data_IF_497882894466
#
_entry.id   IF_497882894466
#
_cell.length_a   1.000
_cell.length_b   1.000
_cell.length_c   1.000
_cell.angle_alpha   90.00
_cell.angle_beta   90.00
_cell.angle_gamma   90.00
#
_symmetry.space_group_name_H-M   'P 1'
#
loop_
_entity.id
_entity.type
_entity.pdbx_description
1 polymer ?
#
# COMPACT_ATOMS: atom_id res chain seq x y z
N UNK A 1 14.33 -43.76 -34.46
CA UNK A 1 13.05 -44.10 -32.84
C UNK A 1 13.64 -43.17 -31.75
N UNK A 2 14.83 -43.47 -31.49
CA UNK A 2 15.25 -43.39 -30.12
C UNK A 2 15.08 -41.75 -30.34
N UNK A 3 15.51 -40.44 -31.18
CA UNK A 3 15.48 -39.19 -31.40
C UNK A 3 14.31 -38.73 -31.08
N UNK A 4 13.02 -39.35 -31.14
CA UNK A 4 11.70 -38.75 -31.77
C UNK A 4 11.37 -38.58 -29.90
N UNK A 5 11.81 -39.72 -29.19
CA UNK A 5 11.16 -40.02 -27.86
C UNK A 5 11.07 -39.12 -26.86
N UNK A 6 12.66 -38.52 -26.91
CA UNK A 6 13.24 -36.97 -26.28
C UNK A 6 12.87 -36.23 -26.31
N UNK A 7 12.26 -35.88 -27.24
CA UNK A 7 11.89 -33.94 -27.89
C UNK A 7 9.76 -34.02 -27.00
N UNK A 8 9.84 -35.19 -27.47
CA UNK A 8 8.15 -35.65 -26.54
C UNK A 8 7.92 -35.50 -25.16
N UNK A 9 8.92 -35.77 -24.35
CA UNK A 9 8.98 -35.77 -23.19
C UNK A 9 9.70 -34.48 -22.60
N UNK A 10 10.71 -34.01 -23.30
CA UNK A 10 10.59 -32.57 -22.90
C UNK A 10 9.65 -31.08 -22.72
N UNK A 11 8.84 -31.49 -23.98
CA UNK A 11 7.86 -30.41 -24.32
C UNK A 11 6.73 -30.61 -22.85
N UNK A 12 6.16 -32.12 -22.58
CA UNK A 12 5.19 -32.21 -21.29
C UNK A 12 6.14 -31.87 -19.92
N UNK A 13 7.65 -31.95 -19.79
CA UNK A 13 8.29 -31.34 -18.46
C UNK A 13 8.09 -29.54 -18.58
N UNK A 14 7.49 -29.02 -19.79
CA UNK A 14 7.47 -27.56 -19.86
C UNK A 14 6.03 -27.40 -19.93
N UNK A 15 5.53 -27.93 -20.46
CA UNK A 15 3.58 -27.12 -20.04
C UNK A 15 3.31 -28.06 -18.64
N UNK A 16 3.81 -28.84 -18.07
CA UNK A 16 3.53 -28.56 -16.46
C UNK A 16 4.28 -27.93 -15.22
N UNK A 17 5.02 -27.45 -15.61
CA UNK A 17 5.82 -25.96 -15.40
C UNK A 17 4.88 -24.64 -15.33
N UNK A 18 4.25 -24.62 -16.37
CA UNK A 18 3.79 -23.39 -16.91
C UNK A 18 1.86 -23.40 -16.31
N UNK A 19 1.96 -24.83 -15.76
CA UNK A 19 0.11 -24.85 -15.32
C UNK A 19 0.49 -24.73 -13.75
N UNK A 20 1.77 -24.13 -13.34
CA UNK A 20 1.81 -24.12 -11.46
C UNK A 20 1.59 -22.65 -11.43
N UNK A 21 1.80 -21.87 -12.30
CA UNK A 21 2.52 -20.54 -12.49
C UNK A 21 0.98 -19.54 -12.44
N UNK A 22 -0.27 -20.32 -12.48
CA UNK A 22 -1.23 -19.21 -13.09
C UNK A 22 -2.26 -19.50 -12.34
N UNK A 23 -2.52 -20.09 -11.24
CA UNK A 23 -3.22 -20.44 -10.02
C UNK A 23 -3.20 -19.97 -8.78
N UNK A 24 -3.05 -18.22 -8.65
CA UNK A 24 -2.56 -17.29 -7.22
C UNK A 24 -4.38 -17.44 -6.84
N UNK A 25 -4.04 -18.30 -5.68
CA UNK A 25 -5.41 -18.84 -5.28
C UNK A 25 -5.74 -17.17 -4.48
N UNK A 26 -6.89 -16.62 -4.57
CA UNK A 26 -7.13 -15.69 -4.53
C UNK A 26 -8.20 -15.88 -3.40
N UNK A 27 -7.21 -15.82 -2.24
CA UNK A 27 -7.35 -16.70 -0.78
C UNK A 27 -8.65 -15.36 -0.73
N UNK A 28 -9.57 -16.42 0.19
CA UNK A 28 -11.08 -16.44 1.00
C UNK A 28 -9.98 -14.92 2.47
N UNK A 29 -9.67 -14.17 2.16
CA UNK A 29 -9.19 -13.02 2.91
C UNK A 29 -10.51 -12.71 3.91
N UNK A 30 -11.00 -13.23 5.32
CA UNK A 30 -12.14 -12.74 5.78
C UNK A 30 -12.37 -11.54 5.32
N UNK A 31 -13.11 -10.80 4.96
CA UNK A 31 -13.11 -8.82 5.00
C UNK A 31 -14.02 -8.78 6.33
N UNK A 32 -12.83 -7.96 6.98
CA UNK A 32 -13.26 -7.26 8.22
C UNK A 32 -14.53 -6.61 8.02
N UNK A 33 -15.52 -6.89 9.18
CA UNK A 33 -16.45 -5.70 9.18
C UNK A 33 -15.83 -4.04 9.43
N UNK A 34 -16.64 -2.96 9.24
CA UNK A 34 -16.38 -2.12 9.31
C UNK A 34 -16.27 -1.22 10.67
N UNK A 35 -16.49 -2.10 11.64
CA UNK A 35 -16.27 -2.12 13.06
C UNK A 35 -15.13 -2.35 13.57
N UNK A 36 -14.81 -3.59 13.07
CA UNK A 36 -13.58 -4.08 13.69
C UNK A 36 -12.52 -3.09 13.15
N UNK A 37 -12.71 -2.82 11.69
CA UNK A 37 -11.44 -1.42 11.00
C UNK A 37 -11.55 -0.50 11.46
N UNK A 38 -13.05 0.17 11.98
CA UNK A 38 -12.58 1.60 13.18
C UNK A 38 -12.17 0.97 14.40
N UNK A 39 -11.85 0.02 15.32
CA UNK A 39 -11.33 -0.24 15.65
C UNK A 39 -9.87 -0.65 15.71
N UNK A 40 -9.55 -1.50 14.94
CA UNK A 40 -7.79 -1.33 14.60
C UNK A 40 -7.28 0.21 13.90
N UNK A 41 -8.02 0.88 13.28
CA UNK A 41 -7.67 1.85 12.93
C UNK A 41 -7.36 3.06 14.06
N UNK A 42 -8.28 3.28 15.19
CA UNK A 42 -8.07 3.56 16.17
C UNK A 42 -7.12 3.76 17.44
N UNK A 43 -6.49 2.46 16.93
CA UNK A 43 -4.97 2.13 17.57
C UNK A 43 -4.10 2.53 17.03
N UNK A 44 -4.00 3.15 15.57
CA UNK A 44 -2.70 3.14 14.76
C UNK A 44 -2.80 5.06 14.82
N UNK A 45 -1.64 4.97 15.20
CA UNK A 45 -1.60 6.98 15.46
C UNK A 45 -1.72 7.69 14.10
N UNK A 46 -1.63 7.16 13.06
CA UNK A 46 -1.98 7.70 12.04
C UNK A 46 -3.56 7.34 11.34
N UNK A 47 -3.60 6.17 11.09
CA UNK A 47 -4.55 5.88 10.71
C UNK A 47 -6.15 6.06 11.42
N UNK A 48 -6.17 6.61 12.79
CA UNK A 48 -6.90 6.86 14.13
C UNK A 48 -7.77 8.34 13.25
N UNK A 49 -6.74 8.98 12.06
CA UNK A 49 -7.06 10.11 11.87
C UNK A 49 -8.24 10.16 10.66
N UNK A 50 -8.54 8.68 10.03
CA UNK A 50 -9.23 8.46 8.96
C UNK A 50 -10.76 8.06 10.31
N UNK A 51 -10.99 7.66 11.00
CA UNK A 51 -11.81 6.81 11.84
C UNK A 51 -13.32 7.96 11.88
N UNK A 52 -12.91 9.45 11.80
CA UNK A 52 -14.16 10.35 11.99
C UNK A 52 -15.04 10.35 10.79
N UNK A 53 -14.31 9.83 9.53
CA UNK A 53 -14.62 9.96 7.72
C UNK A 53 -15.30 8.68 7.44
N UNK A 54 -15.24 7.52 8.23
CA UNK A 54 -15.32 6.21 7.73
C UNK A 54 -16.89 6.13 7.70
N UNK A 55 -17.89 6.82 7.93
CA UNK A 55 -19.03 6.74 7.79
C UNK A 55 -19.79 7.70 6.50
N UNK A 56 -18.95 8.79 6.56
CA UNK A 56 -19.11 9.35 4.89
C UNK A 56 -19.29 8.89 3.39
N UNK A 57 -20.23 8.98 3.02
CA UNK A 57 -20.47 8.83 1.55
C UNK A 57 -19.42 8.94 0.83
N UNK A 58 -18.99 10.27 1.04
CA UNK A 58 -17.23 10.22 -0.20
C UNK A 58 -16.28 9.36 0.12
N UNK A 59 -16.07 9.00 1.88
CA UNK A 59 -14.99 7.77 2.24
C UNK A 59 -15.28 6.65 1.27
N UNK A 60 -16.05 5.98 0.95
CA UNK A 60 -16.47 4.37 0.51
C UNK A 60 -16.39 5.12 -0.86
N UNK A 61 -16.35 6.06 -1.47
CA UNK A 61 -15.60 6.61 -2.91
C UNK A 61 -14.30 6.67 -2.93
N UNK A 62 -13.44 6.21 -2.46
CA UNK A 62 -11.82 6.33 -1.88
C UNK A 62 -11.15 5.39 -3.07
N UNK A 63 -10.20 6.01 -3.76
CA UNK A 63 -9.32 4.66 -4.01
C UNK A 63 -7.76 4.97 -4.22
N UNK A 64 -7.26 3.54 -4.17
CA UNK A 64 -5.80 3.97 -3.97
C UNK A 64 -5.03 3.31 -5.23
N UNK A 65 -4.50 3.77 -5.94
CA UNK A 65 -3.26 3.30 -6.67
C UNK A 65 -1.84 3.26 -6.24
N UNK A 66 -0.81 1.88 -6.68
CA UNK A 66 0.61 2.30 -6.28
C UNK A 66 0.80 1.58 -7.73
N UNK A 67 2.18 2.42 -8.16
CA UNK A 67 2.64 2.16 -9.00
C UNK A 67 4.37 2.38 -8.49
N UNK A 68 5.05 1.39 -8.78
CA UNK A 68 6.66 1.30 -8.42
C UNK A 68 7.38 2.69 -9.93
N UNK A 69 8.24 2.94 -9.39
CA UNK A 69 9.20 3.69 -10.40
C UNK A 69 10.32 3.23 -9.87
N UNK A 70 11.45 3.49 -11.05
CA UNK A 70 12.77 3.18 -11.00
C UNK A 70 13.64 3.34 -9.75
N UNK A 71 13.08 4.09 -9.09
CA UNK A 71 14.01 4.99 -7.86
C UNK A 71 13.01 5.05 -6.27
N UNK A 72 11.61 4.40 -6.76
CA UNK A 72 10.90 4.24 -5.48
C UNK A 72 9.38 3.66 -6.20
N UNK A 73 8.37 4.32 -5.28
CA UNK A 73 7.09 3.80 -5.77
C UNK A 73 6.26 5.73 -6.06
N UNK A 74 4.72 5.71 -6.83
CA UNK A 74 4.45 6.32 -6.51
C UNK A 74 2.96 6.20 -6.05
N UNK A 75 2.31 6.75 -4.76
CA UNK A 75 0.78 6.16 -4.53
C UNK A 75 -0.44 7.68 -5.26
N UNK A 76 -1.48 7.17 -5.63
CA UNK A 76 -2.31 7.64 -6.08
C UNK A 76 -3.38 7.73 -5.59
N UNK A 77 -4.12 8.68 -4.49
CA UNK A 77 -5.57 8.91 -4.01
C UNK A 77 -6.46 9.05 -4.80
N UNK A 78 -7.49 8.88 -4.79
CA UNK A 78 -8.77 9.40 -5.82
C UNK A 78 -9.89 9.56 -4.65
N UNK A 79 -10.68 10.38 -4.89
CA UNK A 79 -12.00 10.85 -4.30
C UNK A 79 -13.26 11.08 -5.00
N UNK A 80 -13.75 9.64 -5.40
CA UNK A 80 -15.07 9.49 -5.91
C UNK A 80 -15.78 11.13 -6.09
N UNK A 81 -16.34 11.12 -5.15
CA UNK A 81 -17.23 11.59 -4.54
C UNK A 81 -17.09 12.84 -4.29
N UNK A 82 -16.86 13.76 -5.22
CA UNK A 82 -16.28 15.08 -4.91
C UNK A 82 -16.92 16.70 -3.80
N UNK A 83 -18.15 16.32 -3.46
CA UNK A 83 -19.06 17.18 -2.21
C UNK A 83 -18.03 16.62 -0.81
N UNK A 84 -17.41 15.69 -1.18
CA UNK A 84 -16.43 15.51 0.19
C UNK A 84 -14.73 16.03 0.19
N UNK A 85 -14.68 16.48 -0.93
CA UNK A 85 -13.01 17.76 -1.27
C UNK A 85 -12.61 18.37 0.10
N UNK A 86 -13.82 18.89 0.48
CA UNK A 86 -13.35 19.68 2.00
C UNK A 86 -12.86 18.92 3.08
N UNK A 87 -13.63 17.80 3.26
CA UNK A 87 -13.10 17.00 4.54
C UNK A 87 -11.74 16.21 4.67
N UNK A 88 -11.97 15.64 2.95
CA UNK A 88 -10.53 14.75 2.57
C UNK A 88 -9.30 15.81 2.68
N UNK A 89 -9.60 17.31 2.02
CA UNK A 89 -8.38 18.27 2.29
C UNK A 89 -8.13 18.34 4.12
N UNK A 90 -9.01 18.02 5.08
CA UNK A 90 -8.69 18.48 6.16
C UNK A 90 -8.01 16.78 6.77
N UNK A 91 -8.42 15.94 6.58
CA UNK A 91 -8.00 14.58 6.70
C UNK A 91 -6.32 14.35 6.04
N UNK A 92 -6.14 14.94 5.21
CA UNK A 92 -4.84 15.33 3.99
C UNK A 92 -3.60 16.19 4.83
N UNK A 93 -4.18 17.17 5.61
CA UNK A 93 -3.26 18.08 6.31
C UNK A 93 -3.39 17.51 7.65
N UNK A 94 -4.46 16.54 8.25
CA UNK A 94 -3.96 16.02 9.56
C UNK A 94 -2.93 14.66 9.39
N UNK A 95 -2.87 14.15 8.07
CA UNK A 95 -1.80 13.16 7.61
C UNK A 95 -0.70 13.32 7.89
N UNK A 96 -0.26 15.20 7.16
CA UNK A 96 0.84 15.75 6.89
C UNK A 96 1.39 15.86 7.79
N UNK A 97 0.24 16.40 9.28
CA UNK A 97 1.14 16.61 10.42
C UNK A 97 1.66 15.66 10.88
N UNK A 98 0.64 14.63 11.22
CA UNK A 98 1.24 13.25 12.07
C UNK A 98 2.53 12.55 11.46
N UNK A 99 2.58 12.74 10.17
CA UNK A 99 3.29 12.11 9.34
C UNK A 99 4.82 12.50 9.47
N UNK A 100 4.69 13.74 9.75
CA UNK A 100 5.81 14.62 10.41
C UNK A 100 6.43 14.47 11.78
N UNK A 101 5.19 14.48 12.92
CA UNK A 101 5.83 13.79 13.66
C UNK A 101 6.26 11.96 14.09
N UNK A 102 5.32 11.43 13.57
CA UNK A 102 5.70 10.11 13.21
C UNK A 102 7.25 9.39 12.62
N UNK A 103 7.89 10.44 11.88
CA UNK A 103 8.98 10.92 10.78
C UNK A 103 10.18 10.97 12.14
N UNK A 104 9.92 11.75 13.46
CA UNK A 104 10.30 12.08 14.10
C UNK A 104 11.17 10.52 15.08
N UNK A 105 10.30 9.79 15.02
CA UNK A 105 9.93 8.56 16.36
C UNK A 105 11.25 7.70 16.28
N UNK A 106 11.58 7.07 17.35
CA UNK A 106 12.32 5.83 17.30
C UNK A 106 11.24 4.56 16.74
N UNK A 107 12.01 3.80 16.39
CA UNK A 107 11.36 2.75 16.31
C UNK A 107 10.79 1.98 16.98
N UNK A 108 10.81 1.71 18.41
CA UNK A 108 10.22 1.06 19.03
C UNK A 108 9.43 2.05 19.49
N UNK A 109 8.92 3.37 19.83
CA UNK A 109 7.79 4.18 19.54
C UNK A 109 6.72 3.78 18.55
N UNK A 110 7.63 3.93 16.89
CA UNK A 110 6.65 3.36 15.95
C UNK A 110 6.38 2.09 16.05
N UNK A 111 6.89 0.97 16.44
CA UNK A 111 6.47 -0.21 16.45
C UNK A 111 5.20 -0.29 17.66
N UNK A 112 5.28 0.11 18.67
CA UNK A 112 3.99 0.62 19.69
C UNK A 112 2.63 0.72 19.35
N UNK A 113 3.15 2.03 18.35
CA UNK A 113 1.99 3.10 18.07
C UNK A 113 1.34 2.86 16.52
N UNK A 114 2.20 2.72 15.70
CA UNK A 114 1.60 2.44 14.63
C UNK A 114 1.18 1.05 13.83
N UNK A 115 0.26 1.03 13.20
CA UNK A 115 0.07 -0.49 11.91
C UNK A 115 0.74 -0.91 11.48
N UNK A 116 1.09 -2.41 10.85
CA UNK A 116 1.88 -3.02 10.48
C UNK A 116 2.62 -1.93 8.78
N UNK A 117 1.58 -1.79 8.40
CA UNK A 117 1.43 -0.66 7.30
C UNK A 117 2.31 0.46 7.64
N UNK A 118 1.81 1.38 8.14
CA UNK A 118 2.08 2.65 8.72
C UNK A 118 3.84 1.94 9.66
N UNK A 119 4.12 1.11 10.17
CA UNK A 119 5.70 1.09 10.53
C UNK A 119 6.68 0.60 9.18
N UNK A 120 5.72 -0.27 8.59
CA UNK A 120 6.67 -0.53 7.03
C UNK A 120 6.58 1.52 6.50
N UNK A 121 5.90 1.94 6.15
CA UNK A 121 6.36 3.57 5.70
C UNK A 121 7.38 3.85 6.24
N UNK A 122 7.25 3.74 7.96
CA UNK A 122 8.54 4.86 8.99
C UNK A 122 9.55 4.01 8.72
N UNK A 123 9.50 2.63 8.32
CA UNK A 123 10.87 2.25 8.03
C UNK A 123 11.28 2.48 6.96
N UNK A 124 10.89 2.96 5.70
CA UNK A 124 11.13 3.22 4.58
C UNK A 124 12.10 4.54 4.90
N UNK A 125 11.28 5.67 5.80
CA UNK A 125 12.12 6.90 5.80
C UNK A 125 13.22 7.26 6.75
N UNK A 126 13.31 5.89 7.72
CA UNK A 126 14.57 5.75 8.53
C UNK A 126 15.52 5.17 7.85
N UNK A 127 15.31 4.63 6.61
CA UNK A 127 16.15 3.92 5.18
C UNK A 127 16.80 5.18 4.68
N UNK A 128 16.27 6.46 4.83
CA UNK A 128 16.54 7.53 3.83
C UNK A 128 15.74 7.57 2.49
N UNK A 129 14.65 7.01 2.68
CA UNK A 129 13.45 7.39 1.67
C UNK A 129 13.23 8.50 2.04
N UNK A 130 12.95 9.85 0.52
CA UNK A 130 12.21 11.06 0.91
C UNK A 130 10.86 10.87 0.27
N UNK A 131 10.09 11.52 1.21
CA UNK A 131 8.70 11.18 0.57
C UNK A 131 8.06 12.72 0.58
N UNK A 132 6.98 12.70 -0.42
CA UNK A 132 6.62 14.41 -0.79
C UNK A 132 5.35 13.81 -1.07
N UNK A 133 3.96 14.30 -0.63
CA UNK A 133 2.70 14.39 -0.66
C UNK A 133 2.45 15.79 -1.06
N UNK A 134 1.40 15.83 -2.65
CA UNK A 134 0.94 16.98 -3.20
C UNK A 134 -0.53 16.60 -3.51
N UNK A 135 -1.31 17.67 -2.72
CA UNK A 135 -2.92 17.28 -2.76
C UNK A 135 -3.22 17.74 -3.95
N UNK A 136 -4.44 16.96 -4.81
CA UNK A 136 -4.94 17.32 -6.20
C UNK A 136 -6.19 17.78 -6.19
N UNK A 137 -6.73 18.50 -7.24
CA UNK A 137 -8.10 18.41 -7.25
C UNK A 137 -9.22 17.32 -6.75
N UNK A 138 -8.63 16.29 -7.11
CA UNK A 138 -9.49 15.21 -6.62
C UNK A 138 -9.07 14.03 -5.66
N UNK A 139 -8.04 13.91 -5.36
CA UNK A 139 -7.53 13.48 -4.20
C UNK A 139 -6.01 14.22 -3.90
N UNK A 140 -4.94 13.17 -3.86
CA UNK A 140 -3.35 13.33 -3.60
C UNK A 140 -2.75 12.54 -4.06
N UNK A 141 -1.10 12.83 -4.99
CA UNK A 141 -0.04 11.78 -5.46
C UNK A 141 0.99 11.88 -3.90
N UNK A 142 1.42 10.62 -3.78
CA UNK A 142 2.31 10.77 -2.91
C UNK A 142 3.51 10.18 -3.59
N UNK A 143 4.51 10.54 -2.93
CA UNK A 143 6.32 9.74 -3.64
C UNK A 143 6.67 9.05 -2.92
N UNK A 144 7.85 8.04 -2.81
CA UNK A 144 8.57 7.70 -2.19
C UNK A 144 9.58 7.33 -2.20
N UNK A 145 11.35 7.89 -2.78
CA UNK A 145 11.98 7.97 -3.48
C UNK A 145 13.53 7.64 -3.06
N UNK A 146 14.29 7.36 -3.48
CA UNK A 146 15.62 7.10 -2.66
C UNK A 146 16.40 6.83 -3.82
N UNK A 147 17.67 7.33 -3.39
CA UNK A 147 18.96 6.81 -4.16
C UNK A 147 19.74 5.75 -4.43
N UNK A 148 19.67 5.12 -2.78
CA UNK A 148 19.88 3.81 -2.27
C UNK A 148 19.56 2.92 -2.80
N UNK A 149 20.35 2.10 -3.68
CA UNK A 149 19.64 0.47 -4.16
C UNK A 149 18.74 -0.26 -3.24
N UNK A 150 19.11 -0.31 -2.00
CA UNK A 150 18.39 -0.88 -0.90
C UNK A 150 17.27 -0.97 -0.13
N UNK A 151 17.40 0.57 -0.22
CA UNK A 151 16.28 1.54 0.37
C UNK A 151 15.36 1.32 -1.14
N UNK A 152 15.52 1.55 -2.09
CA UNK A 152 14.64 1.18 -3.46
C UNK A 152 13.87 -0.08 -3.25
N UNK A 153 14.61 -1.34 -3.22
CA UNK A 153 14.40 -2.80 -2.75
C UNK A 153 13.13 -2.54 -2.00
N UNK A 154 13.55 -1.99 -1.02
CA UNK A 154 12.36 -1.54 0.65
C UNK A 154 10.64 -1.01 -0.04
N UNK A 155 11.30 -0.13 -0.48
CA UNK A 155 10.13 0.61 -1.18
C UNK A 155 9.41 -0.34 -2.12
N UNK A 156 9.96 -0.94 -3.09
CA UNK A 156 9.15 -2.08 -3.89
C UNK A 156 8.47 -2.92 -3.14
N UNK A 157 9.21 -3.49 -2.74
CA UNK A 157 8.53 -4.29 -1.16
C UNK A 157 7.52 -3.86 -0.68
N UNK A 158 7.21 -2.90 -0.10
CA UNK A 158 5.85 -1.84 0.68
C UNK A 158 5.32 -1.99 -0.43
N UNK A 159 5.32 -1.55 -1.70
CA UNK A 159 4.43 -1.20 -2.73
C UNK A 159 3.69 -2.64 -3.31
N UNK A 160 4.08 -3.63 -3.53
CA UNK A 160 3.76 -4.82 -3.45
C UNK A 160 2.54 -5.49 -2.30
N UNK A 161 3.28 -5.10 -0.97
CA UNK A 161 2.68 -5.04 -0.13
C UNK A 161 1.42 -4.13 -0.05
N UNK A 162 1.36 -2.69 -0.28
CA UNK A 162 0.03 -2.03 -0.69
C UNK A 162 -0.74 -2.55 -1.67
N UNK A 163 -0.53 -2.86 -2.48
CA UNK A 163 -1.28 -3.26 -3.64
C UNK A 163 -2.25 -4.25 -3.40
N UNK A 164 -1.52 -5.05 -2.53
CA UNK A 164 -2.33 -6.17 -2.45
C UNK A 164 -3.40 -6.00 -0.95
N UNK A 165 -3.04 -5.39 -0.23
CA UNK A 165 -3.84 -4.31 0.35
C UNK A 165 -5.12 -3.76 0.21
N UNK A 166 -4.78 -3.10 -0.93
CA UNK A 166 -5.90 -1.79 -1.64
C UNK A 166 -6.51 -2.62 -3.57
N UNK A 167 -6.27 -4.24 -3.18
CA UNK A 167 -6.77 -4.91 -4.49
C UNK A 167 -8.33 -5.48 -3.74
N UNK A 168 -8.40 -5.40 -2.48
CA UNK A 168 -9.34 -6.11 -2.17
C UNK A 168 -10.75 -5.27 -2.38
N UNK A 169 -11.11 -4.40 -3.20
CA UNK A 169 -12.41 -4.07 -3.78
C UNK A 169 -12.82 -4.30 -4.74
#
# INVERSE_FOLDING_TARGET
MKRVISVVLSLIATMALLAWAGEGEHGDHPQMSKEQMKEMFSKCYMCKNMVPYMDKTWYGTMSWEVYNLKNGMIMIEHVGDKSGMAEYKTLFAAFEKTGNEVRKWSEADAKKQLCEHCQGMHSLMKAGAVDDWVLTKDGSVGFFVSDKPETVKMIHAQADQMRQMFAME
#
